data_IF_956240010459
#
_entry.id   IF_956240010459
#
_cell.length_a   1.000
_cell.length_b   1.000
_cell.length_c   1.000
_cell.angle_alpha   90.00
_cell.angle_beta   90.00
_cell.angle_gamma   90.00
#
_symmetry.space_group_name_H-M   'P 1'
#
loop_
_entity.id
_entity.type
_entity.pdbx_description
1 polymer ?
#
# COMPACT_ATOMS: atom_id res chain seq x y z
N UNK A 1 -2.60 26.49 -5.55
CA UNK A 1 -3.33 25.28 -6.07
C UNK A 1 -3.08 24.36 -5.32
N UNK A 2 -2.27 23.69 -5.24
CA UNK A 2 -1.58 22.06 -5.21
C UNK A 2 -2.09 22.00 -3.59
N UNK A 3 -1.31 23.37 -2.83
CA UNK A 3 -1.47 22.58 -1.68
C UNK A 3 -2.82 22.93 -0.69
N UNK A 4 -3.71 23.25 -2.09
CA UNK A 4 -5.09 23.59 -1.30
C UNK A 4 -5.80 21.95 -1.03
N UNK A 5 -5.32 21.43 -2.25
CA UNK A 5 -5.70 20.28 -2.97
C UNK A 5 -5.17 19.33 -1.71
N UNK A 6 -3.69 19.35 -1.33
CA UNK A 6 -3.73 18.33 -0.60
C UNK A 6 -4.23 18.56 1.16
N UNK A 7 -4.68 19.97 1.07
CA UNK A 7 -5.73 19.98 2.48
C UNK A 7 -7.01 19.53 2.57
N UNK A 8 -7.49 19.28 1.31
CA UNK A 8 -8.75 18.69 0.79
C UNK A 8 -8.54 17.29 0.85
N UNK A 9 -7.17 16.54 0.37
CA UNK A 9 -7.35 15.27 0.62
C UNK A 9 -6.98 14.71 1.82
N UNK A 10 -6.59 15.48 2.69
CA UNK A 10 -6.55 15.34 4.49
C UNK A 10 -7.77 14.99 5.23
N UNK A 11 -9.08 15.10 4.45
CA UNK A 11 -10.47 14.52 4.53
C UNK A 11 -10.90 13.82 4.31
N UNK A 12 -10.37 12.92 2.56
CA UNK A 12 -10.45 11.49 1.69
C UNK A 12 -10.18 10.73 2.67
N UNK A 13 -11.23 9.93 3.77
CA UNK A 13 -10.15 8.87 4.58
C UNK A 13 -11.30 7.53 3.45
N UNK A 14 -11.77 7.27 2.82
CA UNK A 14 -11.77 6.14 2.14
C UNK A 14 -10.52 5.61 1.55
N UNK A 15 -10.11 4.48 0.69
CA UNK A 15 -9.36 4.54 -0.17
C UNK A 15 -10.30 3.96 -1.03
N UNK A 16 -11.05 3.54 -1.13
CA UNK A 16 -12.11 3.80 -2.60
C UNK A 16 -11.83 5.30 -3.26
N UNK A 17 -12.27 6.30 -2.62
CA UNK A 17 -12.58 7.99 -2.71
C UNK A 17 -11.03 8.37 -3.20
N UNK A 18 -10.09 7.96 -2.29
CA UNK A 18 -9.03 8.14 -2.85
C UNK A 18 -8.50 7.72 -3.90
N UNK A 19 -8.62 6.21 -4.55
CA UNK A 19 -8.58 5.82 -6.18
C UNK A 19 -9.17 6.52 -6.74
N UNK A 20 -10.34 7.14 -6.68
CA UNK A 20 -11.24 7.52 -7.89
C UNK A 20 -10.56 9.41 -7.79
N UNK A 21 -10.20 10.09 -6.70
CA UNK A 21 -9.55 11.02 -6.27
C UNK A 21 -8.38 11.22 -8.01
N UNK A 22 -7.45 10.10 -7.21
CA UNK A 22 -6.33 9.81 -8.39
C UNK A 22 -6.40 9.85 -9.87
N UNK A 23 -7.56 9.44 -10.59
CA UNK A 23 -8.09 9.20 -12.00
C UNK A 23 -8.56 10.43 -12.26
N UNK A 24 -9.14 11.54 -11.51
CA UNK A 24 -9.81 12.70 -12.21
C UNK A 24 -8.31 13.50 -13.12
N UNK A 25 -7.65 13.94 -12.73
CA UNK A 25 -6.64 14.51 -13.50
C UNK A 25 -4.83 14.32 -13.30
N UNK A 26 -4.12 14.83 -13.69
CA UNK A 26 -2.64 14.34 -13.34
C UNK A 26 -2.03 15.38 -12.45
N UNK A 27 -2.75 16.32 -12.11
CA UNK A 27 -2.71 16.95 -10.38
C UNK A 27 -3.10 16.54 -9.64
N UNK A 28 -4.63 16.22 -9.76
CA UNK A 28 -5.27 14.76 -8.88
C UNK A 28 -4.68 14.34 -8.25
N UNK A 29 -4.41 13.00 -9.25
CA UNK A 29 -2.79 11.77 -9.48
C UNK A 29 -1.64 12.52 -8.32
N UNK A 30 -1.01 13.51 -8.62
CA UNK A 30 0.42 13.80 -8.31
C UNK A 30 -0.24 14.08 -6.64
N UNK A 31 -1.32 14.97 -6.24
CA UNK A 31 -1.31 15.51 -4.65
C UNK A 31 -1.96 14.39 -4.14
N UNK A 32 -2.60 12.88 -5.02
CA UNK A 32 -3.10 12.00 -3.97
C UNK A 32 -2.02 11.31 -3.76
N UNK A 33 -0.92 11.00 -4.67
CA UNK A 33 0.23 9.79 -4.66
C UNK A 33 0.94 10.72 -3.93
N UNK A 34 1.62 11.42 -3.02
CA UNK A 34 2.27 12.20 -2.09
C UNK A 34 1.42 12.15 -0.83
N UNK A 35 0.33 12.76 -1.13
CA UNK A 35 -0.71 12.30 0.25
C UNK A 35 -1.13 11.30 0.67
N UNK A 36 -0.62 9.95 0.48
CA UNK A 36 -1.15 8.86 0.77
C UNK A 36 -0.19 8.74 1.72
N UNK A 37 -0.71 8.03 3.32
CA UNK A 37 0.05 7.54 4.01
C UNK A 37 -0.68 6.15 4.44
N UNK A 38 -1.68 5.69 4.03
CA UNK A 38 -1.85 4.74 3.98
C UNK A 38 -2.24 3.69 3.03
N UNK A 39 -1.82 2.36 2.95
CA UNK A 39 -2.09 1.35 2.07
C UNK A 39 -2.86 -0.12 2.26
N UNK A 40 -3.44 -0.49 1.50
CA UNK A 40 -3.81 -1.92 1.59
C UNK A 40 -3.63 -2.67 0.34
N UNK A 41 -2.69 -3.84 0.71
CA UNK A 41 -2.49 -4.89 -0.40
C UNK A 41 -3.22 -6.06 0.08
N UNK A 42 -4.22 -6.34 -0.68
CA UNK A 42 -5.09 -7.60 -0.23
C UNK A 42 -4.53 -8.68 -0.49
N UNK A 43 -3.70 -8.94 -1.94
CA UNK A 43 -2.30 -10.05 -2.06
C UNK A 43 -1.40 -9.61 -2.45
N UNK A 44 0.00 -10.17 -1.57
CA UNK A 44 0.98 -9.68 -1.89
C UNK A 44 1.61 -10.43 -3.76
N UNK A 45 1.22 -10.72 -4.23
CA UNK A 45 1.49 -10.99 -5.69
C UNK A 45 0.47 -10.03 -6.52
N UNK A 46 0.01 -9.45 -6.35
CA UNK A 46 -1.25 -8.23 -7.34
C UNK A 46 -0.57 -7.04 -7.54
N UNK A 47 1.32 -6.75 -6.79
CA UNK A 47 2.02 -5.84 -7.17
C UNK A 47 3.42 -6.15 -6.71
N UNK A 48 4.27 -5.38 -7.20
CA UNK A 48 5.81 -5.45 -6.99
C UNK A 48 6.10 -4.65 -5.88
N UNK A 49 6.63 -4.57 -4.65
CA UNK A 49 7.38 -3.60 -4.26
C UNK A 49 7.74 -2.30 -4.54
N UNK A 50 8.54 -2.32 -5.57
CA UNK A 50 9.41 -1.31 -6.84
C UNK A 50 7.90 -0.26 -7.03
N UNK A 51 6.94 -0.97 -7.79
CA UNK A 51 5.31 -0.59 -8.22
C UNK A 51 5.06 0.16 -6.81
N UNK A 52 4.99 -0.30 -6.17
CA UNK A 52 4.37 0.31 -4.68
C UNK A 52 5.28 1.78 -4.08
N UNK A 53 6.29 1.46 -4.17
CA UNK A 53 7.42 2.47 -3.35
C UNK A 53 7.30 3.70 -4.44
N UNK A 54 7.71 3.75 -5.80
CA UNK A 54 7.16 4.55 -6.74
C UNK A 54 5.97 5.26 -6.92
N UNK A 55 5.12 4.34 -6.36
CA UNK A 55 3.44 4.99 -6.65
C UNK A 55 3.75 5.79 -5.51
N UNK A 56 3.58 5.29 -4.48
CA UNK A 56 3.08 6.47 -2.88
C UNK A 56 4.60 6.37 -1.98
N UNK A 57 5.45 7.30 -2.05
CA UNK A 57 6.83 7.77 -1.56
C UNK A 57 6.40 7.90 -0.06
N UNK A 58 5.23 8.71 0.77
CA UNK A 58 5.02 9.00 1.90
C UNK A 58 4.14 7.55 2.75
N UNK A 59 4.49 6.67 3.02
CA UNK A 59 3.14 5.52 3.40
C UNK A 59 4.18 5.57 4.48
N UNK A 60 3.06 5.80 5.89
CA UNK A 60 3.60 5.27 6.92
C UNK A 60 3.21 4.25 7.77
N UNK A 61 1.85 3.62 6.84
CA UNK A 61 0.63 2.38 7.52
C UNK A 61 1.17 1.43 6.35
N UNK A 62 1.39 0.37 5.99
CA UNK A 62 0.90 -0.91 5.22
C UNK A 62 0.54 -2.17 5.68
N UNK A 63 -0.88 -2.44 5.00
CA UNK A 63 -1.54 -3.67 5.24
C UNK A 63 -1.45 -4.57 4.26
N UNK A 64 -0.50 -5.95 4.27
CA UNK A 64 0.03 -6.72 3.41
C UNK A 64 -0.93 -8.37 3.88
N UNK A 65 -1.39 -8.83 2.48
CA UNK A 65 -1.77 -10.03 2.68
C UNK A 65 -1.09 -11.62 1.88
N UNK A 66 -0.72 -12.32 2.00
CA UNK A 66 -0.35 -13.12 1.50
C UNK A 66 -1.25 -14.13 1.60
N UNK A 67 -0.83 -15.81 1.52
CA UNK A 67 -1.89 -16.76 1.84
C UNK A 67 -3.18 -16.87 1.68
N UNK A 68 -4.10 -17.58 1.13
CA UNK A 68 -5.33 -17.52 0.82
C UNK A 68 -5.89 -17.76 1.67
N UNK A 69 -7.19 -17.42 2.29
CA UNK A 69 -7.91 -18.02 3.37
C UNK A 69 -8.09 -19.35 4.01
N UNK A 70 -7.55 -20.45 2.33
CA UNK A 70 -7.49 -22.08 2.37
C UNK A 70 -5.97 -22.21 3.49
N UNK A 71 -5.19 -21.63 3.83
CA UNK A 71 -4.16 -21.63 5.04
C UNK A 71 -4.48 -21.72 6.53
N UNK A 72 -5.29 -21.07 7.11
CA UNK A 72 -6.47 -21.11 8.19
C UNK A 72 -6.66 -22.89 8.60
N UNK A 73 -6.82 -23.44 6.95
CA UNK A 73 -7.62 -25.03 7.15
C UNK A 73 -6.70 -26.05 6.90
N UNK A 74 -5.41 -25.96 6.78
CA UNK A 74 -4.31 -26.48 6.29
C UNK A 74 -4.75 -26.98 4.51
N UNK A 75 -5.46 -26.39 3.84
CA UNK A 75 -5.16 -26.44 2.47
C UNK A 75 -4.57 -25.78 2.12
N UNK A 76 -3.53 -25.27 2.34
CA UNK A 76 -2.11 -24.76 1.21
C UNK A 76 -0.69 -25.00 1.78
N UNK A 77 -0.13 -25.68 0.79
CA UNK A 77 1.07 -26.41 1.32
C UNK A 77 2.14 -25.31 2.01
N UNK A 78 3.14 -25.81 3.15
CA UNK A 78 3.87 -24.85 3.70
C UNK A 78 5.00 -23.69 2.81
N UNK A 79 5.16 -24.24 1.92
CA UNK A 79 5.95 -23.59 0.59
C UNK A 79 5.28 -22.94 -0.35
N UNK A 80 4.29 -22.72 -0.29
CA UNK A 80 3.19 -22.18 -1.10
C UNK A 80 3.72 -20.88 -1.62
N UNK A 81 4.37 -19.63 -0.80
CA UNK A 81 5.38 -18.81 -0.97
C UNK A 81 4.55 -17.70 -0.04
N UNK A 82 4.05 -16.54 -0.79
CA UNK A 82 3.85 -15.24 0.49
C UNK A 82 5.30 -14.75 1.37
N UNK A 83 6.47 -15.07 0.58
CA UNK A 83 7.72 -13.99 1.25
C UNK A 83 7.57 -12.67 1.28
N UNK A 84 7.70 -12.33 2.49
CA UNK A 84 7.62 -10.71 2.78
C UNK A 84 9.14 -9.93 3.16
N UNK A 85 10.49 -11.23 2.57
CA UNK A 85 11.58 -10.46 2.46
C UNK A 85 11.63 -9.49 1.80
N UNK A 86 11.41 -9.38 0.62
CA UNK A 86 11.34 -8.72 -0.70
C UNK A 86 10.60 -7.29 -0.30
N UNK A 87 9.22 -7.12 0.13
CA UNK A 87 8.50 -6.27 0.50
C UNK A 87 9.65 -5.29 1.75
N UNK A 88 9.77 -6.12 2.63
CA UNK A 88 11.18 -5.49 3.97
C UNK A 88 11.99 -4.52 3.09
N UNK A 89 12.69 -5.73 2.22
CA UNK A 89 13.71 -4.76 1.39
C UNK A 89 13.54 -3.10 0.75
N UNK A 90 12.64 -2.99 0.13
CA UNK A 90 11.86 -2.19 -0.45
C UNK A 90 11.45 -1.03 0.68
N UNK A 91 10.87 -1.51 1.49
CA UNK A 91 10.33 -0.88 2.57
C UNK A 91 11.11 -0.03 3.69
N UNK A 92 12.62 -0.88 3.82
CA UNK A 92 13.76 -0.30 4.55
C UNK A 92 14.70 1.23 3.90
N UNK A 93 14.46 0.80 2.50
CA UNK A 93 15.19 2.17 2.01
C UNK A 93 13.86 3.00 1.62
N UNK A 94 12.78 2.42 1.10
CA UNK A 94 11.36 3.95 0.63
C UNK A 94 11.34 4.79 1.88
N UNK A 95 10.88 3.81 3.09
CA UNK A 95 9.97 4.03 3.97
C UNK A 95 10.71 4.25 5.20
N UNK A 96 11.32 5.29 5.86
CA UNK A 96 12.10 5.50 6.72
C UNK A 96 11.29 5.79 8.16
N UNK A 97 9.75 6.70 7.75
CA UNK A 97 8.99 6.70 8.95
C UNK A 97 7.50 5.83 8.59
N UNK A 98 8.22 4.83 8.30
CA UNK A 98 7.21 3.60 8.19
C UNK A 98 6.53 3.30 10.07
N UNK A 99 5.23 3.57 10.43
CA UNK A 99 4.61 3.51 11.33
C UNK A 99 4.47 1.72 11.89
N UNK A 100 3.69 1.86 10.87
CA UNK A 100 3.09 0.17 10.73
C UNK A 100 2.83 -0.79 9.87
N UNK A 101 3.21 -2.03 10.36
CA UNK A 101 2.96 -2.75 9.16
C UNK A 101 2.17 -3.55 9.72
N UNK A 102 1.19 -4.32 9.09
CA UNK A 102 0.12 -5.27 9.37
C UNK A 102 0.35 -6.12 8.36
N UNK A 103 1.04 -8.06 8.92
CA UNK A 103 0.95 -8.85 7.80
C UNK A 103 -0.09 -9.46 8.44
N UNK A 104 -0.47 -10.25 7.35
CA UNK A 104 -1.77 -11.47 7.29
C UNK A 104 -1.41 -12.58 6.67
N UNK A 105 -1.05 -13.68 7.10
CA UNK A 105 -0.93 -14.94 6.46
C UNK A 105 0.47 -14.88 4.99
N UNK A 106 1.34 -13.81 5.64
CA UNK A 106 2.89 -13.97 4.80
C UNK A 106 3.66 -14.84 4.93
#
# INVERSE_FOLDING_TARGET
>A
PDEVLEHVLAFVKSHKERSAVSLVCKEWYNAERWSRTHVFIGNCYSVSPEILVRRFPNIRSVTLKGKPRFSDFNLVPPNWGADIHPWLVAFASAYPFLEELRLKRM
#
